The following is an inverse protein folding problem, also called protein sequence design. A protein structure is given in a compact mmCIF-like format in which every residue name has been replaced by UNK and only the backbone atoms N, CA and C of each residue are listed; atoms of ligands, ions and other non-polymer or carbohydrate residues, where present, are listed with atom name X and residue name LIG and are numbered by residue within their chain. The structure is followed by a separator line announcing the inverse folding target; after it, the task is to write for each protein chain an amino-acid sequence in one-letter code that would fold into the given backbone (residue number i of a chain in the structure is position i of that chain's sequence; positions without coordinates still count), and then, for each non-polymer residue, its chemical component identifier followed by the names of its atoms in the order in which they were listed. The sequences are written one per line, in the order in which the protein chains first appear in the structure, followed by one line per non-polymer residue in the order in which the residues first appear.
data_IF_091092800738
#
_entry.id   IF_091092800738
#
_cell.length_a   1.000
_cell.length_b   1.000
_cell.length_c   1.000
_cell.angle_alpha   90.00
_cell.angle_beta   90.00
_cell.angle_gamma   90.00
#
_symmetry.space_group_name_H-M   'P 1'
#
loop_
_entity.id
_entity.type
_entity.pdbx_description
1 polymer ?
#
# COMPACT_ATOMS: atom_id res chain seq x y z
N UNK A 1 8.91 13.87 5.92
CA UNK A 1 7.91 13.78 4.42
C UNK A 1 6.68 12.89 4.65
N UNK A 2 7.23 12.29 5.38
CA UNK A 2 5.82 10.81 5.66
C UNK A 2 4.47 11.89 6.49
N UNK A 3 4.72 12.61 7.17
CA UNK A 3 3.67 13.15 7.80
C UNK A 3 2.97 14.20 7.45
N UNK A 4 3.73 14.86 6.42
CA UNK A 4 3.33 15.75 5.62
C UNK A 4 2.29 15.14 4.37
N UNK A 5 3.16 14.14 3.76
CA UNK A 5 1.60 13.20 2.94
C UNK A 5 0.81 13.02 3.78
N UNK A 6 0.57 12.41 4.77
CA UNK A 6 -0.48 12.19 5.84
C UNK A 6 -1.19 13.67 6.22
N UNK A 7 -0.73 14.52 6.36
CA UNK A 7 -1.21 16.31 6.33
C UNK A 7 -1.96 16.33 5.13
N UNK A 8 -1.61 16.33 4.32
CA UNK A 8 -2.30 16.44 2.58
C UNK A 8 -3.64 15.38 2.38
N UNK A 9 -3.32 14.65 3.23
CA UNK A 9 -4.39 13.51 2.66
C UNK A 9 -5.42 13.74 3.55
N UNK A 10 -5.20 14.91 4.90
CA UNK A 10 -5.97 14.87 5.73
C UNK A 10 -7.78 15.16 5.48
N UNK A 11 -8.69 14.87 5.29
CA UNK A 11 -10.40 14.59 4.63
C UNK A 11 -11.17 14.17 5.44
N UNK A 12 -12.37 14.92 6.40
CA UNK A 12 -13.22 14.41 6.37
C UNK A 12 -14.95 14.62 5.73
N UNK A 13 -15.90 13.13 5.42
CA UNK A 13 -16.74 13.81 4.93
C UNK A 13 -17.95 13.10 5.15
N UNK A 14 -19.10 13.67 5.14
CA UNK A 14 -20.13 12.81 5.44
C UNK A 14 -20.56 11.96 4.44
N UNK A 15 -21.08 10.69 5.13
CA UNK A 15 -21.20 9.37 4.80
C UNK A 15 -21.93 9.73 3.14
N UNK A 16 -22.76 10.17 3.09
CA UNK A 16 -23.68 10.02 2.17
C UNK A 16 -22.60 11.03 0.87
N UNK A 17 -22.06 11.86 0.92
CA UNK A 17 -21.25 12.29 0.20
C UNK A 17 -20.23 11.41 0.23
N UNK A 18 -19.83 10.23 0.60
CA UNK A 18 -18.74 9.69 0.93
C UNK A 18 -18.80 8.42 -0.22
N UNK A 19 -20.32 8.04 -0.14
CA UNK A 19 -20.88 6.76 -1.01
C UNK A 19 -21.68 7.26 -2.21
N UNK A 20 -21.74 8.99 -2.16
CA UNK A 20 -21.74 9.59 -3.70
C UNK A 20 -20.54 9.44 -4.12
N UNK A 21 -19.62 9.92 -3.91
CA UNK A 21 -18.21 10.32 -4.26
C UNK A 21 -17.50 8.78 -4.95
N UNK A 22 -17.50 7.34 -4.11
CA UNK A 22 -17.55 6.02 -4.22
C UNK A 22 -17.76 5.81 -5.73
N UNK A 23 -19.02 5.98 -5.98
CA UNK A 23 -19.68 6.13 -7.59
C UNK A 23 -19.16 6.69 -8.52
N UNK A 24 -19.11 7.94 -8.20
CA UNK A 24 -19.14 9.02 -9.49
C UNK A 24 -17.48 9.65 -9.77
N UNK A 25 -16.49 9.39 -8.32
CA UNK A 25 -15.02 10.25 -8.46
C UNK A 25 -13.98 9.14 -8.81
N UNK A 26 -12.95 9.66 -9.62
CA UNK A 26 -12.04 8.74 -10.72
C UNK A 26 -11.52 8.61 -9.30
N UNK A 27 -10.80 9.77 -8.23
CA UNK A 27 -9.51 9.46 -7.66
C UNK A 27 -9.96 8.27 -6.03
N UNK A 28 -9.39 7.60 -5.88
CA UNK A 28 -9.36 6.81 -4.39
C UNK A 28 -9.80 7.53 -3.10
N UNK A 29 -10.59 7.31 -2.47
CA UNK A 29 -10.77 7.80 -1.20
C UNK A 29 -9.20 8.36 -0.18
N UNK A 30 -9.31 9.36 0.55
CA UNK A 30 -8.41 9.98 0.66
C UNK A 30 -7.39 9.26 2.33
N UNK A 31 -7.98 8.41 2.88
CA UNK A 31 -7.26 7.41 3.65
C UNK A 31 -6.97 6.08 2.81
N UNK A 32 -7.07 5.63 1.71
CA UNK A 32 -6.82 4.74 1.08
C UNK A 32 -5.50 5.17 0.00
N UNK A 33 -5.90 6.69 -0.53
CA UNK A 33 -4.31 7.64 -0.92
C UNK A 33 -3.31 7.49 -0.38
N UNK A 34 -3.88 7.50 1.37
CA UNK A 34 -2.67 7.94 2.26
C UNK A 34 -1.83 6.55 2.51
N UNK A 35 -2.74 5.44 2.97
CA UNK A 35 -2.40 4.12 3.57
C UNK A 35 -1.51 3.35 2.57
N UNK A 36 -2.83 3.24 1.62
CA UNK A 36 -1.78 2.57 0.28
C UNK A 36 -1.03 2.45 -0.48
N UNK A 37 -0.69 3.69 -0.25
CA UNK A 37 0.81 3.93 -1.10
C UNK A 37 1.89 4.19 -0.19
N UNK A 38 1.60 4.42 0.80
CA UNK A 38 2.59 4.34 1.63
C UNK A 38 3.39 2.86 2.42
N UNK A 39 2.35 1.88 2.55
CA UNK A 39 2.99 0.55 3.01
C UNK A 39 3.79 -0.28 1.83
N UNK A 40 3.62 0.52 0.77
CA UNK A 40 4.82 -0.15 -0.62
C UNK A 40 6.04 0.61 -0.68
N UNK A 41 6.10 1.04 0.40
CA UNK A 41 7.55 2.32 0.47
C UNK A 41 8.54 1.99 1.53
N UNK A 42 9.35 0.81 1.27
CA UNK A 42 10.35 0.13 2.52
C UNK A 42 10.99 1.41 3.12
N UNK A 43 11.22 2.69 2.98
CA UNK A 43 11.41 4.21 3.37
C UNK A 43 10.20 4.19 4.94
N UNK A 44 8.90 3.78 4.60
CA UNK A 44 7.87 4.06 5.49
C UNK A 44 8.13 2.85 6.76
N UNK A 45 8.30 1.57 6.12
CA UNK A 45 8.34 0.68 7.05
C UNK A 45 10.04 0.96 8.28
N UNK A 46 11.10 1.24 7.05
CA UNK A 46 12.33 1.79 8.23
C UNK A 46 12.13 2.91 9.07
N UNK A 47 11.14 4.20 8.67
CA UNK A 47 11.21 5.42 9.25
C UNK A 47 10.06 5.15 10.35
N UNK A 48 9.21 4.08 10.35
CA UNK A 48 8.18 3.86 11.67
C UNK A 48 8.22 2.00 12.34
N UNK A 49 9.60 1.73 11.20
CA UNK A 49 9.68 0.93 12.75
C UNK A 49 8.69 -0.78 12.32
N UNK A 50 7.89 -0.62 10.89
CA UNK A 50 7.15 -1.63 10.63
C UNK A 50 7.23 -2.79 10.74
N UNK A 51 6.35 -4.21 11.42
CA UNK A 51 6.96 -4.95 11.16
C UNK A 51 5.81 -5.84 10.81
N UNK A 52 5.92 -7.64 10.52
CA UNK A 52 4.71 -8.81 10.44
C UNK A 52 4.13 -8.72 11.71
N UNK A 53 2.67 -8.61 11.09
CA UNK A 53 1.40 -8.55 12.09
C UNK A 53 1.03 -6.81 12.50
N UNK A 54 1.48 -5.58 11.76
CA UNK A 54 1.46 -4.55 11.91
C UNK A 54 0.09 -3.59 11.15
N UNK A 55 -0.71 -3.33 11.24
CA UNK A 55 -1.64 -3.11 10.11
C UNK A 55 -1.42 -2.55 9.30
N UNK A 56 -0.77 -1.75 8.77
CA UNK A 56 -0.06 -1.42 7.46
C UNK A 56 1.49 -1.94 6.75
N UNK A 57 1.57 -3.05 7.73
CA UNK A 57 2.54 -4.23 6.82
C UNK A 57 2.28 -4.64 5.73
N UNK A 58 3.01 -4.34 5.06
CA UNK A 58 3.33 -5.31 3.60
C UNK A 58 4.64 -6.13 3.30
N UNK A 59 3.98 -7.05 2.90
CA UNK A 59 5.61 -7.91 2.48
C UNK A 59 5.80 -7.41 0.92
N UNK A 60 7.31 -7.38 0.89
CA UNK A 60 7.88 -6.33 -0.24
C UNK A 60 7.51 -7.77 -1.58
N UNK A 61 7.06 -7.23 -2.45
CA UNK A 61 6.11 -7.88 -3.88
C UNK A 61 7.53 -7.36 -4.60
N UNK A 62 8.53 -7.96 -5.10
CA UNK A 62 9.28 -7.55 -6.13
C UNK A 62 8.79 -8.00 -7.57
N UNK A 63 8.18 -6.80 -7.90
CA UNK A 63 8.07 -7.65 -9.56
C UNK A 63 9.40 -7.76 -10.38
N UNK A 64 9.73 -9.10 -10.70
CA UNK A 64 10.98 -8.88 -12.00
C UNK A 64 10.54 -8.76 -12.84
N UNK A 65 10.73 -7.66 -13.52
CA UNK A 65 11.02 -7.59 -14.71
C UNK A 65 11.82 -8.21 -15.94
N UNK A 66 11.68 -9.72 -16.28
CA UNK A 66 12.56 -10.17 -17.15
C UNK A 66 12.18 -10.08 -18.39
N UNK A 67 12.34 -9.17 -19.16
CA UNK A 67 11.77 -8.83 -20.69
C UNK A 67 10.71 -8.16 -20.28
N UNK A 68 9.63 -8.34 -21.32
CA UNK A 68 8.27 -7.28 -21.02
C UNK A 68 7.43 -8.05 -20.92
N UNK A 69 7.69 -8.99 -20.17
CA UNK A 69 6.14 -9.64 -19.64
C UNK A 69 6.53 -9.64 -18.13
N UNK A 70 5.46 -9.44 -16.95
CA UNK A 70 5.27 -9.23 -15.76
C UNK A 70 4.88 -10.69 -15.32
N UNK A 71 6.38 -11.52 -14.57
CA UNK A 71 6.52 -12.68 -13.74
C UNK A 71 5.66 -12.30 -12.76
N UNK A 72 4.58 -12.64 -12.20
CA UNK A 72 4.63 -12.39 -10.82
C UNK A 72 5.15 -13.47 -9.84
N UNK A 73 5.82 -12.69 -9.03
CA UNK A 73 6.96 -13.66 -8.31
C UNK A 73 6.28 -14.02 -6.92
N UNK A 74 6.42 -15.95 -7.09
CA UNK A 74 6.15 -16.65 -6.72
C UNK A 74 6.73 -16.28 -5.19
N UNK A 75 6.34 -16.38 -4.16
CA UNK A 75 6.51 -17.32 -2.38
C UNK A 75 7.26 -18.36 -2.42
N UNK A 76 8.58 -18.74 -2.96
CA UNK A 76 9.10 -20.05 -2.90
C UNK A 76 9.05 -20.25 -1.25
N UNK A 77 7.98 -21.59 -0.89
CA UNK A 77 8.12 -22.01 0.31
C UNK A 77 9.36 -22.75 0.51
N UNK A 78 10.62 -22.88 1.28
CA UNK A 78 11.41 -23.68 1.28
C UNK A 78 11.05 -25.24 1.86
N UNK A 79 11.47 -26.31 1.17
CA UNK A 79 11.36 -27.65 1.52
C UNK A 79 12.37 -28.39 0.76
N UNK A 80 13.18 -29.77 1.01
CA UNK A 80 13.89 -29.69 1.68
C UNK A 80 15.35 -30.18 0.77
N UNK A 81 16.28 -29.90 1.51
CA UNK A 81 17.59 -31.14 0.95
C UNK A 81 17.11 -32.28 1.54
N UNK A 82 17.16 -33.21 0.37
CA UNK A 82 17.57 -34.15 -0.26
C UNK A 82 18.34 -34.89 -1.43
#
# INVERSE_FOLDING_TARGET
MLIGWAQVCRSKVREEEAIRRLAVYSHSPPDLRCNAIVTNLDTFHDAFGVREGDALYRRARRHRVAGDRLVAGVDAPGHPTA
#
